data_IF_291636438437
#
_entry.id   IF_291636438437
#
_cell.length_a   1.000
_cell.length_b   1.000
_cell.length_c   1.000
_cell.angle_alpha   90.00
_cell.angle_beta   90.00
_cell.angle_gamma   90.00
#
_symmetry.space_group_name_H-M   'P 1'
#
loop_
_entity.id
_entity.type
_entity.pdbx_description
1 polymer ?
#
# COMPACT_ATOMS: atom_id res chain seq x y z
N UNK A 1 -16.65 28.35 -9.62
CA UNK A 1 -17.85 27.87 -9.27
C UNK A 1 -18.41 26.67 -9.64
N UNK A 2 -18.49 26.28 -11.14
CA UNK A 2 -19.01 25.73 -11.95
C UNK A 2 -17.72 24.29 -11.78
N UNK A 3 -16.61 24.54 -12.15
CA UNK A 3 -15.46 24.00 -11.45
C UNK A 3 -15.56 22.91 -10.58
N UNK A 4 -15.58 23.62 -9.86
CA UNK A 4 -15.59 22.72 -7.87
C UNK A 4 -16.99 22.25 -7.94
N UNK A 5 -17.81 22.63 -8.39
CA UNK A 5 -19.35 21.56 -8.63
C UNK A 5 -18.98 20.49 -9.25
N UNK A 6 -18.34 20.65 -11.11
CA UNK A 6 -17.90 19.12 -11.77
C UNK A 6 -16.94 18.49 -10.79
N UNK A 7 -15.73 19.00 -10.46
CA UNK A 7 -14.72 18.21 -9.77
C UNK A 7 -15.55 17.57 -8.07
N UNK A 8 -16.44 18.01 -7.92
CA UNK A 8 -17.57 17.60 -6.82
C UNK A 8 -17.97 16.02 -7.35
N UNK A 9 -18.85 16.35 -8.48
CA UNK A 9 -19.33 15.41 -8.68
C UNK A 9 -18.49 14.51 -9.32
N UNK A 10 -17.15 14.38 -9.95
CA UNK A 10 -16.47 13.46 -10.13
C UNK A 10 -15.34 13.22 -9.31
N UNK A 11 -15.70 13.94 -7.60
CA UNK A 11 -15.03 13.30 -6.75
C UNK A 11 -15.90 12.18 -5.74
N UNK A 12 -17.04 13.01 -5.71
CA UNK A 12 -18.30 11.74 -5.03
C UNK A 12 -18.21 10.70 -5.91
N UNK A 13 -18.29 10.50 -7.31
CA UNK A 13 -18.38 9.18 -7.77
C UNK A 13 -17.22 8.43 -7.58
N UNK A 14 -15.72 9.16 -8.08
CA UNK A 14 -14.85 8.43 -7.53
C UNK A 14 -13.97 8.29 -6.10
N UNK A 15 -15.42 9.13 -4.92
CA UNK A 15 -14.32 8.08 -3.67
C UNK A 15 -15.86 6.94 -3.18
N UNK A 16 -17.22 6.80 -4.07
CA UNK A 16 -17.90 5.80 -3.65
C UNK A 16 -17.10 4.97 -4.83
N UNK A 17 -16.27 4.94 -5.89
CA UNK A 17 -15.75 3.73 -6.57
C UNK A 17 -14.38 3.38 -5.89
N UNK A 18 -14.08 4.20 -4.92
CA UNK A 18 -13.16 3.50 -4.52
C UNK A 18 -13.63 2.72 -3.32
N UNK A 19 -14.09 3.48 -2.24
CA UNK A 19 -14.97 2.73 -1.18
C UNK A 19 -15.66 1.13 -2.20
N UNK A 20 -16.32 1.28 -3.02
CA UNK A 20 -16.39 -0.09 -3.09
C UNK A 20 -15.30 -1.02 -3.49
N UNK A 21 -13.96 -0.39 -4.45
CA UNK A 21 -13.00 -1.24 -4.66
C UNK A 21 -12.10 -1.54 -3.42
N UNK A 22 -12.17 -0.76 -2.49
CA UNK A 22 -11.69 -1.50 -1.04
C UNK A 22 -12.87 -2.37 -0.24
N UNK A 23 -13.82 -2.29 -0.92
CA UNK A 23 -14.89 -3.00 0.20
C UNK A 23 -14.99 -4.37 -0.61
N UNK A 24 -14.67 -4.75 -1.52
CA UNK A 24 -14.04 -5.16 -2.77
C UNK A 24 -13.39 -6.25 -2.31
N UNK A 25 -11.63 -5.29 -1.89
CA UNK A 25 -10.32 -6.01 -1.28
C UNK A 25 -10.81 -6.51 -0.14
N UNK A 26 -11.46 -5.82 0.92
CA UNK A 26 -11.32 -6.28 2.03
C UNK A 26 -12.30 -7.66 2.25
N UNK A 27 -12.86 -8.05 0.94
CA UNK A 27 -14.10 -9.02 1.03
C UNK A 27 -13.20 -10.49 0.65
N UNK A 28 -11.49 -10.18 0.51
CA UNK A 28 -10.82 -11.41 0.03
C UNK A 28 -10.57 -11.68 1.71
N UNK A 29 -10.70 -13.08 2.08
CA UNK A 29 -10.55 -13.48 3.66
C UNK A 29 -8.74 -12.90 3.62
N UNK A 30 -7.91 -13.74 2.83
CA UNK A 30 -6.26 -13.86 3.11
C UNK A 30 -5.78 -11.87 3.52
N UNK A 31 -6.54 -11.17 2.31
CA UNK A 31 -5.82 -9.90 2.16
C UNK A 31 -6.70 -9.07 3.20
N UNK A 32 -7.65 -9.71 3.88
CA UNK A 32 -8.47 -8.53 5.15
C UNK A 32 -7.31 -9.52 6.01
N UNK A 33 -7.00 -10.70 6.56
CA UNK A 33 -6.04 -10.92 7.35
C UNK A 33 -5.15 -10.63 7.85
N UNK A 34 -4.29 -10.50 6.45
CA UNK A 34 -3.06 -10.20 5.88
C UNK A 34 -3.20 -8.60 6.59
N UNK A 35 -4.18 -7.16 6.31
CA UNK A 35 -4.00 -6.19 6.36
C UNK A 35 -4.47 -6.35 8.06
N UNK A 36 -5.16 -7.05 8.48
CA UNK A 36 -5.24 -6.82 9.96
C UNK A 36 -4.14 -7.36 10.47
N UNK A 37 -3.25 -8.38 10.42
CA UNK A 37 -2.07 -8.68 11.12
C UNK A 37 -0.87 -7.97 10.84
N UNK A 38 -1.51 -6.94 9.69
CA UNK A 38 -0.70 -5.59 9.53
C UNK A 38 -0.39 -4.24 10.03
N UNK A 39 -1.99 -4.30 11.12
CA UNK A 39 -2.44 -3.01 11.46
C UNK A 39 -3.01 -3.10 12.63
N UNK A 40 -3.35 -4.67 13.27
CA UNK A 40 -3.33 -4.24 14.82
C UNK A 40 -2.28 -4.90 15.39
N UNK A 41 -2.21 -4.12 17.10
CA UNK A 41 -1.12 -4.31 17.80
C UNK A 41 -0.60 -6.02 18.06
N UNK A 42 0.45 -5.57 18.11
CA UNK A 42 1.68 -6.87 18.33
C UNK A 42 0.82 -8.08 19.08
N UNK A 43 0.14 -8.74 18.69
CA UNK A 43 -0.53 -10.33 19.34
C UNK A 43 0.79 -10.70 19.57
N UNK A 44 1.29 -10.60 21.20
CA UNK A 44 2.14 -11.39 21.93
C UNK A 44 2.15 -13.08 22.36
N UNK A 45 1.70 -13.46 21.36
CA UNK A 45 1.25 -15.10 21.46
C UNK A 45 2.30 -15.64 20.12
N UNK A 46 2.95 -16.62 20.51
CA UNK A 46 4.10 -17.38 19.77
C UNK A 46 3.54 -17.26 17.92
N UNK A 47 2.20 -17.44 17.95
CA UNK A 47 1.73 -17.37 16.29
C UNK A 47 1.49 -15.96 15.60
N UNK A 48 1.19 -14.59 16.41
CA UNK A 48 1.62 -13.26 16.22
C UNK A 48 3.08 -13.08 16.10
N UNK A 49 4.09 -13.57 16.58
CA UNK A 49 5.38 -13.49 16.58
C UNK A 49 5.74 -13.49 14.99
N UNK A 50 5.10 -14.95 14.85
CA UNK A 50 6.11 -15.80 13.72
C UNK A 50 5.02 -15.15 12.40
N UNK A 51 3.91 -14.48 12.68
CA UNK A 51 3.60 -13.38 11.60
C UNK A 51 4.12 -12.17 11.43
N UNK A 52 4.78 -11.46 12.56
CA UNK A 52 5.45 -10.74 12.41
C UNK A 52 6.57 -10.63 12.04
N UNK A 53 6.98 -11.62 12.46
CA UNK A 53 8.75 -12.14 11.05
C UNK A 53 8.09 -12.07 9.49
N UNK A 54 6.92 -13.14 9.82
CA UNK A 54 6.63 -13.05 8.06
C UNK A 54 6.33 -11.72 7.31
N UNK A 55 5.64 -10.93 7.69
CA UNK A 55 5.11 -9.53 7.40
C UNK A 55 6.75 -8.71 7.07
N UNK A 56 7.35 -8.80 8.28
CA UNK A 56 8.90 -8.02 7.85
C UNK A 56 9.68 -8.61 6.86
N UNK A 57 9.54 -9.93 6.73
CA UNK A 57 10.20 -10.33 5.05
C UNK A 57 9.42 -10.18 4.16
N UNK A 58 8.39 -10.09 4.51
CA UNK A 58 7.37 -9.71 2.99
C UNK A 58 7.79 -8.48 2.64
N UNK A 59 7.90 -7.32 3.54
CA UNK A 59 8.52 -6.08 3.79
C UNK A 59 9.29 -5.82 3.19
N UNK A 60 10.28 -6.87 3.66
CA UNK A 60 12.43 -6.29 2.60
C UNK A 60 11.77 -7.21 1.47
N UNK A 61 11.19 -7.95 0.95
CA UNK A 61 11.00 -8.43 -0.78
C UNK A 61 10.59 -7.31 -1.57
N UNK A 62 9.59 -6.46 -1.07
CA UNK A 62 9.09 -5.47 -1.44
C UNK A 62 9.69 -4.12 -1.90
N UNK A 63 9.98 -3.75 -0.56
CA UNK A 63 10.65 -2.41 -0.06
C UNK A 63 12.56 -2.27 -1.05
N UNK A 64 13.01 -3.47 -0.79
CA UNK A 64 14.46 -3.44 -1.16
C UNK A 64 14.30 -3.51 -2.86
N UNK A 65 13.63 -3.84 -3.91
CA UNK A 65 13.45 -3.68 -5.03
C UNK A 65 13.36 -2.35 -5.53
N UNK A 66 12.34 -2.13 -5.07
CA UNK A 66 11.87 -0.56 -5.28
C UNK A 66 12.69 0.57 -4.96
N UNK A 67 13.64 0.39 -3.82
CA UNK A 67 14.98 1.27 -3.40
C UNK A 67 16.04 0.58 -4.56
N UNK A 68 16.60 -0.01 -5.22
CA UNK A 68 17.30 -0.67 -6.01
C UNK A 68 16.98 0.25 -7.14
N UNK A 69 15.65 0.29 -7.77
CA UNK A 69 15.34 0.44 -9.06
C UNK A 69 15.08 2.03 -8.66
N UNK A 70 15.07 2.72 -7.38
CA UNK A 70 15.08 4.25 -7.02
C UNK A 70 16.62 4.59 -7.24
N UNK A 71 17.47 3.47 -7.32
CA UNK A 71 18.82 3.49 -6.76
C UNK A 71 19.41 4.13 -8.24
N UNK A 72 19.25 3.48 -9.01
CA UNK A 72 19.39 3.04 -10.58
C UNK A 72 19.27 4.36 -11.16
N UNK A 73 17.55 5.01 -10.74
CA UNK A 73 17.08 5.95 -11.27
C UNK A 73 17.71 7.10 -11.06
N UNK A 74 17.96 7.07 -9.52
CA UNK A 74 18.86 8.25 -9.30
C UNK A 74 20.67 8.76 -9.78
N UNK A 75 20.96 7.42 -9.86
CA UNK A 75 22.34 7.29 -10.48
C UNK A 75 22.83 7.81 -11.83
N UNK A 76 21.65 7.50 -12.76
CA UNK A 76 21.47 7.44 -14.12
C UNK A 76 21.29 8.98 -14.80
N UNK A 77 20.06 9.86 -13.16
CA UNK A 77 19.96 11.21 -13.50
C UNK A 77 21.49 11.66 -13.03
N UNK A 78 22.29 11.42 -12.16
CA UNK A 78 23.43 12.29 -11.48
C UNK A 78 24.16 12.15 -12.91
N UNK A 79 24.35 11.25 -13.74
CA UNK A 79 25.23 10.63 -15.13
C UNK A 79 24.97 11.76 -15.88
N UNK A 80 23.35 11.96 -16.10
CA UNK A 80 23.13 12.86 -16.73
C UNK A 80 23.05 14.04 -16.95
N UNK A 81 23.78 14.58 -16.08
CA UNK A 81 23.60 16.09 -15.48
C UNK A 81 24.83 16.56 -15.21
N UNK A 82 26.00 15.67 -15.41
CA UNK A 82 27.39 15.90 -15.74
C UNK A 82 27.53 16.13 -16.74
#
# INVERSE_FOLDING_TARGET
MKLLLILNKYSGAAVLLLISVIGRLMSIPWLYQFLYYLFTLPDYSFEGLMINIGIIFLLVIIIVPLAIVKGIISLYNLKNNL
#
